data_IF_355432820869
#
_entry.id   IF_355432820869
#
_cell.length_a   1.000
_cell.length_b   1.000
_cell.length_c   1.000
_cell.angle_alpha   90.00
_cell.angle_beta   90.00
_cell.angle_gamma   90.00
#
_symmetry.space_group_name_H-M   'P 1'
#
loop_
_entity.id
_entity.type
_entity.pdbx_description
1 polymer ?
#
# COMPACT_ATOMS: atom_id res chain seq x y z
N UNK A 1 1.41 19.56 -3.13
CA UNK A 1 1.84 19.50 -4.15
C UNK A 1 1.01 19.32 -4.75
N UNK A 2 1.20 18.90 -6.81
CA UNK A 2 0.53 18.96 -7.31
C UNK A 2 1.54 17.13 -8.30
N UNK A 3 0.40 16.69 -8.89
CA UNK A 3 1.55 15.55 -9.19
C UNK A 3 0.66 14.90 -10.65
N UNK A 4 0.92 14.45 -11.38
CA UNK A 4 0.65 13.88 -12.86
C UNK A 4 1.23 12.54 -12.55
N UNK A 5 0.00 12.06 -12.74
CA UNK A 5 0.27 10.43 -12.39
C UNK A 5 -0.09 9.55 -14.03
N UNK A 6 0.72 8.91 -14.78
CA UNK A 6 -0.04 8.06 -15.37
C UNK A 6 -0.16 6.40 -15.27
N UNK A 7 -0.34 5.45 -15.28
CA UNK A 7 -0.09 4.26 -15.43
C UNK A 7 -1.11 3.42 -16.47
N UNK A 8 0.01 2.21 -17.27
CA UNK A 8 -0.47 1.55 -18.38
C UNK A 8 -0.45 0.26 -18.47
N UNK A 9 -1.73 -0.37 -18.06
CA UNK A 9 -1.72 -1.94 -17.87
C UNK A 9 -1.70 -3.24 -19.27
N UNK A 10 -1.22 -3.82 -19.68
CA UNK A 10 -1.38 -4.77 -21.06
C UNK A 10 -1.01 -6.23 -20.19
N UNK A 11 -2.09 -6.88 -20.57
CA UNK A 11 -2.01 -7.96 -20.27
C UNK A 11 -3.08 -8.99 -21.66
N UNK A 12 -2.02 -10.41 -21.86
CA UNK A 12 -2.85 -11.21 -22.50
C UNK A 12 -3.30 -11.92 -22.42
N UNK A 13 -4.54 -12.57 -22.70
CA UNK A 13 -5.19 -13.48 -22.38
C UNK A 13 -6.43 -14.41 -23.19
N UNK A 14 -6.19 -15.84 -22.75
CA UNK A 14 -6.91 -16.95 -24.14
C UNK A 14 -8.63 -16.42 -24.12
N UNK A 15 -8.90 -16.07 -22.77
CA UNK A 15 -10.42 -16.03 -23.04
C UNK A 15 -11.03 -14.91 -21.91
N UNK A 16 -12.29 -14.25 -22.04
CA UNK A 16 -12.48 -13.16 -21.26
C UNK A 16 -12.29 -13.87 -19.44
N UNK A 17 -12.19 -12.67 -18.67
CA UNK A 17 -11.09 -12.87 -17.37
C UNK A 17 -12.29 -11.86 -16.89
N UNK A 18 -12.84 -12.25 -15.29
CA UNK A 18 -13.05 -11.09 -14.25
C UNK A 18 -12.25 -10.71 -13.14
N UNK A 19 -11.92 -9.71 -13.39
CA UNK A 19 -10.84 -8.70 -12.76
C UNK A 19 -11.11 -7.78 -11.79
N UNK A 20 -10.69 -7.50 -10.91
CA UNK A 20 -10.96 -6.56 -9.54
C UNK A 20 -9.46 -5.47 -9.65
N UNK A 21 -9.95 -4.57 -10.42
CA UNK A 21 -8.44 -3.40 -10.45
C UNK A 21 -8.75 -2.04 -9.43
N UNK A 22 -7.72 -2.06 -8.99
CA UNK A 22 -7.48 -1.20 -8.42
C UNK A 22 -6.22 -0.37 -8.59
N UNK A 23 -6.00 0.85 -9.27
CA UNK A 23 -5.03 1.66 -9.12
C UNK A 23 -5.79 3.20 -9.52
N UNK A 24 -6.99 3.95 -8.99
CA UNK A 24 -7.00 5.12 -9.47
C UNK A 24 -6.91 5.92 -7.73
N UNK A 25 -6.35 6.77 -8.09
CA UNK A 25 -6.08 7.62 -6.68
C UNK A 25 -6.85 7.69 -6.17
N UNK A 26 -7.13 7.76 -4.66
CA UNK A 26 -8.10 7.91 -3.77
C UNK A 26 -8.79 9.32 -4.00
N UNK A 27 -9.89 9.68 -3.61
CA UNK A 27 -10.48 10.79 -3.54
C UNK A 27 -10.80 11.07 -1.84
N UNK A 28 -10.02 11.96 -1.21
CA UNK A 28 -9.92 12.36 0.11
C UNK A 28 -9.60 13.65 0.51
N UNK A 29 -9.54 13.82 1.83
CA UNK A 29 -9.79 15.63 1.97
C UNK A 29 -8.72 16.18 1.68
N UNK A 30 -7.23 15.40 1.69
CA UNK A 30 -6.05 15.99 1.39
C UNK A 30 -5.52 15.24 0.12
N UNK A 31 -6.49 15.06 -0.61
CA UNK A 31 -6.17 14.92 -2.07
C UNK A 31 -7.29 14.57 -2.86
N UNK A 32 -7.24 15.93 -3.91
CA UNK A 32 -7.88 15.96 -4.66
C UNK A 32 -7.81 15.56 -6.35
N UNK A 33 -8.89 15.29 -6.61
CA UNK A 33 -8.24 14.71 -7.77
C UNK A 33 -8.65 15.62 -9.00
N UNK A 34 -7.93 16.05 -10.07
CA UNK A 34 -8.34 16.60 -11.42
C UNK A 34 -7.81 16.01 -12.55
N UNK A 35 -8.52 16.36 -13.78
CA UNK A 35 -8.59 15.52 -14.87
C UNK A 35 -8.21 14.32 -15.00
N UNK A 36 -9.29 13.40 -14.61
CA UNK A 36 -9.14 12.20 -14.13
C UNK A 36 -9.97 11.27 -15.60
N UNK A 37 -8.97 10.43 -15.88
CA UNK A 37 -9.21 9.74 -17.40
C UNK A 37 -8.94 8.17 -16.80
N UNK A 38 -9.53 7.33 -17.46
CA UNK A 38 -9.61 5.44 -17.09
C UNK A 38 -10.32 5.06 -18.34
N UNK A 39 -9.06 4.49 -19.20
CA UNK A 39 -9.50 3.75 -20.49
C UNK A 39 -9.32 2.48 -20.44
N UNK A 40 -10.05 1.74 -21.33
CA UNK A 40 -10.22 0.39 -21.70
C UNK A 40 -10.27 0.26 -22.72
N UNK A 41 -9.42 -1.01 -23.38
CA UNK A 41 -9.71 -1.47 -24.68
C UNK A 41 -11.57 -2.14 -25.40
N UNK A 42 -11.29 -1.74 -26.36
CA UNK A 42 -13.22 -2.04 -27.11
C UNK A 42 -13.06 -3.66 -26.39
N UNK A 43 -14.32 -3.46 -25.59
CA UNK A 43 -14.51 -4.85 -25.21
C UNK A 43 -14.82 -5.50 -24.02
N UNK A 44 -13.81 -4.60 -23.14
CA UNK A 44 -14.21 -4.49 -22.18
C UNK A 44 -15.31 -3.93 -21.05
N UNK A 45 -16.42 -4.64 -20.40
CA UNK A 45 -16.69 -3.77 -19.40
C UNK A 45 -16.52 -3.83 -18.13
N UNK A 46 -17.24 -2.70 -17.38
CA UNK A 46 -16.70 -2.61 -15.96
C UNK A 46 -17.65 -1.67 -15.09
N UNK A 47 -17.76 -2.03 -13.58
CA UNK A 47 -18.46 -1.13 -13.21
C UNK A 47 -17.45 -0.65 -11.77
N UNK A 48 -17.74 0.46 -10.84
CA UNK A 48 -17.00 1.01 -9.79
C UNK A 48 -17.62 0.00 -8.72
N UNK A 49 -16.89 -0.03 -7.71
CA UNK A 49 -17.06 -0.20 -6.51
C UNK A 49 -16.38 0.43 -5.07
N UNK A 50 -16.78 0.74 -4.37
CA UNK A 50 -15.87 0.90 -3.04
C UNK A 50 -14.73 0.34 -2.87
N UNK A 51 -13.56 0.97 -2.69
CA UNK A 51 -12.30 0.23 -1.54
C UNK A 51 -12.87 -0.11 -0.30
N UNK A 52 -11.53 -0.91 0.49
CA UNK A 52 -11.96 -0.58 1.72
C UNK A 52 -11.82 0.59 2.22
N UNK A 53 -12.39 0.21 3.71
CA UNK A 53 -12.74 1.26 4.47
C UNK A 53 -13.07 2.75 3.79
N UNK A 54 -13.81 2.56 2.90
CA UNK A 54 -14.37 3.31 1.83
C UNK A 54 -13.57 4.36 0.99
N UNK A 55 -12.43 3.66 1.16
CA UNK A 55 -11.08 4.67 0.67
C UNK A 55 -10.45 4.23 -0.67
N UNK A 56 -10.61 4.82 -1.67
CA UNK A 56 -10.30 4.75 -3.22
C UNK A 56 -11.56 3.87 -3.76
N UNK A 57 -11.70 3.47 -5.08
CA UNK A 57 -12.15 2.69 -6.11
C UNK A 57 -11.90 1.45 -6.44
N UNK A 58 -12.52 0.42 -6.31
CA UNK A 58 -12.68 -0.77 -7.24
C UNK A 58 -12.91 -0.85 -8.49
N UNK A 59 -12.76 -1.57 -9.38
CA UNK A 59 -13.37 -1.65 -10.60
C UNK A 59 -13.76 -3.70 -10.70
N UNK A 60 -14.92 -3.25 -10.78
CA UNK A 60 -15.04 -5.18 -11.27
C UNK A 60 -14.79 -4.92 -13.23
N UNK A 61 -14.22 -5.97 -13.21
CA UNK A 61 -14.00 -5.42 -15.38
C UNK A 61 -14.11 -7.41 -15.14
N UNK A 62 -15.09 -7.30 -16.67
CA UNK A 62 -14.43 -8.63 -17.90
C UNK A 62 -14.23 -8.00 -18.59
N UNK A 63 -12.73 -8.42 -19.24
CA UNK A 63 -12.14 -8.55 -20.23
C UNK A 63 -12.22 -9.26 -21.49
N UNK A 64 -12.17 -8.41 -22.64
CA UNK A 64 -12.06 -9.32 -23.90
C UNK A 64 -11.22 -10.38 -23.81
N UNK A 65 -10.52 -11.03 -24.96
CA UNK A 65 -9.81 -12.06 -25.64
C UNK A 65 -8.26 -11.04 -25.28
N UNK A 66 -7.97 -9.70 -24.95
CA UNK A 66 -6.80 -8.91 -24.36
C UNK A 66 -7.22 -8.23 -23.38
N UNK A 67 -6.39 -7.37 -22.41
CA UNK A 67 -7.06 -6.10 -21.31
C UNK A 67 -5.65 -5.18 -21.39
N UNK A 68 -6.02 -4.34 -21.47
CA UNK A 68 -5.59 -2.86 -22.13
C UNK A 68 -5.97 -1.75 -20.93
N UNK A 69 -5.27 -1.09 -19.84
CA UNK A 69 -6.15 0.03 -19.18
C UNK A 69 -5.50 1.10 -19.52
N UNK A 70 -5.80 2.00 -19.47
CA UNK A 70 -4.64 3.40 -19.43
C UNK A 70 -5.35 4.14 -18.29
N UNK A 71 -4.96 4.74 -17.47
CA UNK A 71 -5.01 5.39 -16.10
C UNK A 71 -4.38 6.96 -16.24
N UNK A 72 -4.53 8.15 -16.52
CA UNK A 72 -4.35 9.34 -15.85
C UNK A 72 -5.13 10.11 -14.82
N UNK A 73 -4.01 10.79 -14.04
CA UNK A 73 -4.75 11.97 -12.70
C UNK A 73 -3.86 13.39 -13.00
N UNK A 74 -4.32 14.14 -12.32
CA UNK A 74 -4.06 15.28 -11.82
C UNK A 74 -4.08 14.83 -10.48
N UNK A 75 -2.98 15.54 -9.53
CA UNK A 75 -3.80 15.37 -8.21
C UNK A 75 -3.43 16.09 -7.12
N UNK A 76 -3.81 16.76 -6.46
CA UNK A 76 -3.47 18.01 -5.54
C UNK A 76 -3.17 17.32 -4.01
N UNK A 77 -1.91 16.92 -3.67
CA UNK A 77 -1.95 16.64 -2.30
C UNK A 77 -1.74 18.08 -1.00
N UNK A 78 -2.69 17.69 -0.25
CA UNK A 78 -1.97 18.77 1.17
C UNK A 78 -2.10 18.49 2.37
N UNK A 79 -1.61 16.69 2.38
CA UNK A 79 -1.30 16.27 3.47
C UNK A 79 -0.41 16.76 4.63
N UNK A 80 -0.57 17.02 5.65
CA UNK A 80 0.36 17.62 6.67
C UNK A 80 1.24 16.17 7.64
N UNK A 81 2.27 16.17 8.12
CA UNK A 81 2.98 15.24 8.55
C UNK A 81 3.32 15.46 9.44
N UNK A 82 3.19 14.96 10.80
CA UNK A 82 3.56 15.47 12.07
C UNK A 82 4.86 14.26 12.38
N UNK A 83 5.83 14.82 13.09
CA UNK A 83 6.99 14.17 13.00
C UNK A 83 6.71 12.86 14.40
N UNK A 84 6.76 11.59 13.57
CA UNK A 84 6.30 10.42 13.91
C UNK A 84 7.11 9.86 14.74
N UNK A 85 8.39 10.50 15.64
CA UNK A 85 8.59 9.75 16.78
C UNK A 85 8.21 10.33 18.39
N UNK A 86 7.36 11.36 17.75
CA UNK A 86 7.24 12.29 19.22
C UNK A 86 5.58 11.62 19.13
N UNK A 87 4.98 11.10 18.42
CA UNK A 87 3.77 10.76 18.82
C UNK A 87 3.63 9.77 19.64
N UNK A 88 2.22 9.95 20.69
CA UNK A 88 1.55 8.56 21.97
C UNK A 88 1.24 7.46 21.15
N UNK A 89 1.30 6.26 21.87
CA UNK A 89 0.66 4.78 21.27
C UNK A 89 -0.51 5.57 21.58
N UNK A 90 -2.16 5.17 21.20
CA UNK A 90 -3.43 5.59 21.71
C UNK A 90 -3.54 4.68 22.62
N UNK A 91 -4.08 4.72 23.55
CA UNK A 91 -4.59 3.90 25.21
C UNK A 91 -5.26 2.59 23.92
N UNK A 92 -4.77 1.49 24.08
CA UNK A 92 -5.88 0.23 23.99
C UNK A 92 -7.01 0.47 24.22
N UNK A 93 -7.57 0.91 25.21
CA UNK A 93 -8.83 0.98 25.58
C UNK A 93 -9.92 2.25 24.93
N UNK A 94 -9.19 3.11 23.74
CA UNK A 94 -9.68 4.35 23.70
C UNK A 94 -9.39 3.93 21.85
N UNK A 95 -9.21 2.68 21.63
CA UNK A 95 -9.12 2.60 20.45
C UNK A 95 -10.51 2.32 18.90
N UNK A 96 -11.29 3.14 18.10
CA UNK A 96 -12.21 2.80 17.78
C UNK A 96 -12.55 1.68 17.72
N UNK A 97 -13.82 1.11 17.30
CA UNK A 97 -14.11 -0.22 16.92
C UNK A 97 -13.79 -0.55 15.61
N UNK A 98 -13.76 0.52 14.36
CA UNK A 98 -13.57 0.25 13.23
C UNK A 98 -11.90 0.27 13.20
N UNK A 99 -11.02 0.53 13.91
CA UNK A 99 -9.51 0.06 14.01
C UNK A 99 -9.30 -0.64 14.47
N UNK A 100 -10.25 -1.31 15.38
CA UNK A 100 -9.49 -2.64 16.22
C UNK A 100 -9.18 -3.80 15.10
N UNK A 101 -10.06 -4.13 14.08
CA UNK A 101 -9.39 -5.12 13.10
C UNK A 101 -8.09 -5.24 12.84
N UNK A 102 -7.52 -3.31 12.64
CA UNK A 102 -6.11 -3.29 12.07
C UNK A 102 -4.64 -3.71 12.85
N UNK A 103 -5.51 -4.62 14.11
CA UNK A 103 -4.66 -4.96 15.58
C UNK A 103 -4.41 -6.82 15.26
N UNK A 104 -5.34 -7.43 14.28
CA UNK A 104 -5.52 -8.53 14.07
C UNK A 104 -4.25 -9.55 12.84
N UNK A 105 -4.09 -10.48 13.01
CA UNK A 105 -3.45 -11.23 12.06
C UNK A 105 -4.18 -10.90 10.60
N UNK A 106 -3.50 -11.65 9.45
CA UNK A 106 -4.27 -11.11 8.34
C UNK A 106 -3.33 -11.95 7.17
N UNK A 107 -3.90 -12.39 6.16
CA UNK A 107 -3.20 -13.45 5.19
C UNK A 107 -1.56 -13.15 5.05
N UNK A 108 -1.30 -12.41 4.93
CA UNK A 108 0.29 -11.88 4.13
C UNK A 108 1.41 -11.15 5.85
N UNK A 109 0.55 -11.11 6.99
CA UNK A 109 1.19 -10.26 8.33
C UNK A 109 0.89 -11.79 9.74
N UNK A 110 1.60 -12.36 9.81
CA UNK A 110 1.51 -13.13 11.17
C UNK A 110 2.11 -12.73 12.61
N UNK A 111 1.93 -11.53 12.85
CA UNK A 111 2.08 -10.87 14.37
C UNK A 111 2.33 -11.35 15.31
N UNK A 112 1.69 -12.75 15.94
CA UNK A 112 1.96 -13.71 16.97
C UNK A 112 3.25 -14.15 17.02
N UNK A 113 3.54 -14.48 15.77
CA UNK A 113 5.13 -15.69 15.42
C UNK A 113 6.62 -13.92 15.60
N UNK A 114 6.12 -12.69 16.13
CA UNK A 114 6.96 -11.88 16.17
C UNK A 114 6.90 -11.12 17.87
N UNK A 115 6.22 -11.96 18.71
CA UNK A 115 6.01 -11.27 19.90
C UNK A 115 7.00 -10.83 20.76
N UNK A 116 7.93 -12.24 20.76
CA UNK A 116 9.32 -12.27 21.39
C UNK A 116 10.16 -11.27 20.90
N UNK A 117 10.64 -11.81 19.33
CA UNK A 117 11.40 -10.88 18.64
C UNK A 117 11.02 -9.18 19.02
N UNK A 118 10.19 -8.42 18.88
CA UNK A 118 9.37 -7.40 19.13
C UNK A 118 10.45 -6.82 20.13
N UNK A 119 9.24 -7.96 21.22
CA UNK A 119 9.30 -7.20 22.87
C UNK A 119 10.90 -7.28 23.00
N UNK A 120 11.94 -8.15 22.58
CA UNK A 120 13.40 -8.21 22.58
C UNK A 120 14.50 -7.17 22.03
N UNK A 121 13.83 -7.07 21.12
CA UNK A 121 14.79 -5.94 20.02
C UNK A 121 14.28 -4.36 20.89
N UNK A 122 12.96 -4.21 20.63
CA UNK A 122 12.30 -2.75 20.96
C UNK A 122 11.67 -2.37 22.21
N UNK A 123 12.22 -3.81 23.15
CA UNK A 123 10.81 -3.23 24.46
C UNK A 123 10.91 -2.06 25.33
N UNK A 124 12.04 -1.31 24.70
CA UNK A 124 12.46 0.12 25.88
C UNK A 124 11.50 1.49 25.07
N UNK A 125 11.01 1.00 23.96
CA UNK A 125 10.59 2.12 23.51
C UNK A 125 8.93 1.92 23.33
N UNK A 126 8.24 3.10 22.99
CA UNK A 126 6.59 3.09 22.82
C UNK A 126 6.56 4.17 21.92
N UNK A 127 5.34 3.37 21.04
CA UNK A 127 4.81 5.14 20.35
C UNK A 127 5.07 5.17 18.89
N UNK A 128 5.12 6.42 18.77
CA UNK A 128 5.65 6.79 17.66
C UNK A 128 7.68 6.63 17.28
N UNK A 129 8.73 6.70 18.56
CA UNK A 129 9.43 6.08 18.61
C UNK A 129 9.80 4.62 17.83
N UNK A 130 9.10 3.81 18.86
CA UNK A 130 9.10 2.15 18.56
C UNK A 130 8.56 2.21 16.80
N UNK A 131 7.54 2.88 16.52
CA UNK A 131 7.34 2.27 14.98
C UNK A 131 8.66 3.24 13.86
N UNK A 132 9.33 4.15 14.38
CA UNK A 132 10.37 4.70 13.61
C UNK A 132 11.63 3.34 13.84
N UNK A 133 11.95 3.13 15.26
CA UNK A 133 12.82 2.01 15.58
C UNK A 133 12.58 0.59 14.32
N UNK A 134 11.65 0.34 14.03
CA UNK A 134 11.30 -0.89 13.36
C UNK A 134 11.48 -0.63 12.39
N UNK A 135 11.10 0.47 11.63
CA UNK A 135 11.26 1.13 10.04
C UNK A 135 12.80 1.34 9.67
N UNK A 136 13.19 1.58 10.99
CA UNK A 136 14.49 2.18 10.38
C UNK A 136 15.35 0.51 10.31
N UNK A 137 14.96 -0.68 11.24
CA UNK A 137 15.57 -2.31 11.38
C UNK A 137 15.17 -2.50 10.30
N UNK A 138 13.92 -2.18 10.06
CA UNK A 138 13.70 -3.37 8.30
C UNK A 138 14.64 -2.37 6.95
N UNK A 139 15.44 -1.26 7.16
CA UNK A 139 15.53 -0.52 5.77
C UNK A 139 16.89 -0.84 6.33
N UNK A 140 17.30 -1.26 7.37
CA UNK A 140 18.73 -1.58 7.06
C UNK A 140 19.38 -2.86 7.34
N UNK A 141 18.51 -3.94 7.44
CA UNK A 141 18.36 -5.41 7.94
C UNK A 141 17.95 -6.24 6.45
N UNK A 142 16.86 -5.25 4.97
CA UNK A 142 16.35 -5.82 3.88
C UNK A 142 17.26 -5.43 3.23
N UNK A 143 17.75 -6.32 2.12
CA UNK A 143 17.81 -5.85 0.67
C UNK A 143 16.35 -5.36 -0.16
N UNK A 144 16.32 -4.65 -1.06
CA UNK A 144 15.32 -4.64 -2.10
C UNK A 144 16.14 -5.60 -3.37
N UNK A 145 15.20 -5.91 -3.50
CA UNK A 145 15.31 -7.33 -4.95
C UNK A 145 14.14 -7.61 -5.23
N UNK A 146 13.56 -6.59 -6.84
CA UNK A 146 12.73 -6.75 -7.04
C UNK A 146 12.45 -8.55 -8.40
N UNK A 147 13.62 -9.52 -8.09
CA UNK A 147 13.10 -10.82 -8.37
C UNK A 147 12.79 -11.65 -7.50
N UNK A 148 13.24 -10.59 -6.19
CA UNK A 148 12.56 -11.87 -5.23
C UNK A 148 11.41 -11.51 -4.52
N UNK A 149 10.36 -12.71 -4.62
CA UNK A 149 8.88 -12.31 -3.63
C UNK A 149 7.79 -12.18 -4.72
N UNK A 150 7.41 -13.72 -4.74
CA UNK A 150 6.28 -14.21 -5.39
C UNK A 150 4.64 -13.84 -4.50
N UNK A 151 3.78 -13.58 -5.61
CA UNK A 151 2.79 -13.23 -4.74
C UNK A 151 2.17 -13.81 -3.67
N UNK A 152 2.82 -15.19 -3.39
CA UNK A 152 2.48 -15.75 -2.10
C UNK A 152 2.87 -15.77 -0.95
N UNK A 153 4.45 -14.29 -0.91
CA UNK A 153 5.26 -14.47 -0.22
C UNK A 153 4.97 -13.17 1.18
N UNK A 154 4.87 -13.84 2.48
CA UNK A 154 4.35 -13.12 3.71
C UNK A 154 5.65 -12.66 4.16
N UNK A 155 4.96 -11.78 5.41
CA UNK A 155 6.19 -11.45 6.53
C UNK A 155 7.17 -12.06 6.80
N UNK A 156 6.54 -13.26 7.27
CA UNK A 156 7.51 -14.52 8.03
C UNK A 156 8.57 -14.97 6.67
N UNK A 157 8.29 -15.18 5.68
CA UNK A 157 8.72 -15.35 4.49
C UNK A 157 10.14 -14.46 4.36
N UNK A 158 9.97 -12.96 4.34
CA UNK A 158 10.41 -11.78 4.36
C UNK A 158 11.71 -11.43 5.24
N UNK A 159 11.09 -11.99 6.33
CA UNK A 159 12.02 -11.47 7.66
C UNK A 159 13.20 -13.13 7.65
N UNK A 160 12.95 -14.34 7.21
CA UNK A 160 13.92 -15.05 6.99
C UNK A 160 14.94 -14.88 6.13
N UNK A 161 14.37 -14.16 4.93
CA UNK A 161 15.28 -14.09 3.90
C UNK A 161 15.83 -12.68 3.93
N UNK A 162 15.52 -11.60 4.47
CA UNK A 162 16.13 -10.68 5.09
C UNK A 162 15.78 -9.73 3.52
N UNK A 163 14.74 -10.13 2.64
CA UNK A 163 14.96 -9.40 1.05
C UNK A 163 13.45 -9.18 0.85
N UNK A 164 12.97 -8.58 -0.31
CA UNK A 164 11.90 -7.99 -1.07
C UNK A 164 11.53 -7.06 -1.61
N UNK A 165 10.41 -6.51 -1.70
CA UNK A 165 10.24 -5.34 -2.70
C UNK A 165 9.09 -4.32 -1.23
N UNK A 166 8.79 -3.39 -2.27
CA UNK A 166 7.66 -2.76 -1.31
C UNK A 166 6.58 -3.28 -0.32
N UNK A 167 5.79 -4.26 -1.33
CA UNK A 167 5.47 -4.64 -0.36
C UNK A 167 5.40 -5.52 0.53
N UNK A 168 6.09 -6.30 0.74
CA UNK A 168 7.21 -7.10 1.88
C UNK A 168 7.64 -6.15 2.99
N UNK A 169 8.21 -5.22 2.87
CA UNK A 169 8.69 -3.99 3.58
C UNK A 169 7.26 -3.51 4.75
N UNK A 170 6.28 -3.40 3.82
CA UNK A 170 4.79 -2.88 4.43
C UNK A 170 4.28 -3.62 5.00
N UNK A 171 4.46 -5.52 4.83
CA UNK A 171 3.98 -6.05 5.72
C UNK A 171 4.59 -6.44 6.83
N UNK A 172 6.03 -6.35 6.65
CA UNK A 172 7.24 -6.35 8.29
C UNK A 172 6.83 -5.37 9.18
N UNK A 173 6.93 -4.51 8.88
CA UNK A 173 6.30 -3.15 9.43
C UNK A 173 4.65 -3.35 9.92
N UNK A 174 3.65 -3.54 9.28
CA UNK A 174 2.52 -3.92 10.16
C UNK A 174 2.82 -4.97 10.97
N UNK A 175 3.29 -5.89 10.91
CA UNK A 175 3.33 -7.28 11.16
C UNK A 175 4.33 -7.27 13.01
N UNK A 176 5.42 -6.50 12.42
CA UNK A 176 5.89 -5.70 13.71
C UNK A 176 4.76 -4.67 14.79
N UNK A 177 4.29 -4.03 14.07
CA UNK A 177 3.57 -3.05 14.55
C UNK A 177 2.21 -3.48 15.67
N UNK A 178 1.74 -4.61 15.29
CA UNK A 178 0.85 -5.31 15.49
C UNK A 178 0.94 -6.45 16.69
N UNK A 179 2.63 -6.66 16.28
CA UNK A 179 2.81 -7.36 17.58
C UNK A 179 3.07 -6.41 18.75
N UNK A 180 3.44 -5.58 18.67
CA UNK A 180 3.61 -4.75 19.78
C UNK A 180 2.18 -3.81 19.91
N UNK A 181 1.11 -4.49 19.83
CA UNK A 181 -0.56 -3.74 19.55
C UNK A 181 -0.79 -2.59 19.46
N UNK A 182 0.39 -1.91 18.29
CA UNK A 182 -0.07 -0.88 17.73
C UNK A 182 -1.07 -1.11 16.18
N UNK A 183 -2.46 -0.74 15.73
CA UNK A 183 -2.58 -0.70 14.86
C UNK A 183 -1.95 -0.70 13.84
N UNK A 184 -1.95 -1.36 12.53
CA UNK A 184 -1.78 -0.84 11.52
C UNK A 184 -1.98 -1.59 10.10
N UNK A 185 -2.09 -0.91 9.21
CA UNK A 185 -2.96 -1.13 7.76
C UNK A 185 -1.49 -1.14 6.76
N UNK A 186 -1.73 -1.52 5.80
CA UNK A 186 -1.52 -1.86 4.25
C UNK A 186 -1.76 -0.58 3.27
N UNK A 187 -0.86 0.40 2.91
CA UNK A 187 -1.47 1.32 2.09
C UNK A 187 -1.09 1.04 0.44
N UNK A 188 -2.00 0.94 -0.89
CA UNK A 188 -1.31 1.69 -1.62
C UNK A 188 -0.80 2.22 -2.45
N UNK A 189 0.07 3.26 -2.93
CA UNK A 189 0.41 4.70 -3.17
C UNK A 189 0.93 4.92 -4.51
N UNK A 190 0.52 5.84 -5.05
CA UNK A 190 2.16 6.38 -6.13
C UNK A 190 2.92 7.34 -5.83
N UNK A 191 4.63 7.50 -5.85
CA UNK A 191 5.53 8.35 -5.08
C UNK A 191 5.96 8.49 -6.18
N UNK A 192 6.62 9.70 -6.85
CA UNK A 192 7.57 10.41 -7.44
C UNK A 192 9.09 10.25 -7.41
N UNK A 193 9.61 9.54 -6.53
CA UNK A 193 10.70 9.19 -5.84
C UNK A 193 10.98 7.76 -5.75
N UNK A 194 10.20 7.14 -6.80
CA UNK A 194 9.68 5.69 -6.26
C UNK A 194 11.16 5.18 -7.54
N UNK A 195 11.76 4.16 -7.23
CA UNK A 195 12.86 3.95 -8.23
C UNK A 195 13.29 2.98 -8.03
N UNK A 196 12.97 1.50 -9.28
CA UNK A 196 12.59 2.09 -10.56
C UNK A 196 11.44 2.86 -10.15
N UNK A 197 10.63 3.50 -11.27
CA UNK A 197 9.29 3.93 -10.79
C UNK A 197 8.19 2.69 -11.35
N UNK A 198 7.33 2.78 -10.11
CA UNK A 198 6.29 1.72 -9.87
C UNK A 198 4.70 1.74 -9.10
N UNK A 199 4.12 1.13 -9.27
CA UNK A 199 3.15 1.07 -7.34
C UNK A 199 3.81 1.06 -6.77
N UNK A 200 3.52 1.70 -5.30
CA UNK A 200 4.65 1.33 -4.23
C UNK A 200 3.51 1.11 -2.84
N UNK A 201 4.08 0.71 -2.26
CA UNK A 201 3.25 -0.24 -1.04
C UNK A 201 4.01 0.18 0.27
N UNK A 202 3.10 0.87 1.42
CA UNK A 202 3.56 1.77 2.41
C UNK A 202 2.72 1.33 3.42
N UNK A 203 3.18 1.74 5.02
CA UNK A 203 1.77 1.26 6.03
C UNK A 203 1.79 2.77 6.55
N UNK A 204 0.21 2.15 7.17
CA UNK A 204 0.11 3.64 7.99
C UNK A 204 -0.20 2.59 9.37
N UNK A 205 -0.36 3.32 10.53
CA UNK A 205 -0.17 2.92 11.59
C UNK A 205 -0.88 3.96 12.74
N UNK A 206 -1.40 3.62 13.64
CA UNK A 206 -2.81 4.37 14.52
C UNK A 206 -1.98 4.91 15.71
N UNK A 207 -1.78 6.15 15.62
CA UNK A 207 -1.04 6.57 16.93
C UNK A 207 -1.82 8.06 17.50
N UNK A 208 -1.81 8.33 18.12
CA UNK A 208 -2.24 9.59 18.76
C UNK A 208 -3.57 9.86 18.32
N UNK A 209 -4.69 8.97 17.92
CA UNK A 209 -5.65 9.59 17.68
C UNK A 209 -5.99 8.96 15.66
N UNK A 210 -5.04 9.12 15.33
CA UNK A 210 -5.03 8.75 13.60
C UNK A 210 -4.07 8.51 12.90
N UNK A 211 -4.46 8.22 11.81
CA UNK A 211 -3.55 6.94 10.87
C UNK A 211 -2.31 8.33 10.19
N UNK A 212 -1.24 7.45 10.33
CA UNK A 212 -0.26 8.06 9.96
C UNK A 212 0.80 7.23 8.99
N UNK A 213 1.32 7.95 8.08
CA UNK A 213 2.23 7.15 7.09
C UNK A 213 3.47 6.67 6.83
N UNK A 214 3.51 5.79 7.18
CA UNK A 214 5.29 5.48 7.38
C UNK A 214 5.81 4.02 6.09
N UNK A 215 6.98 4.56 5.24
CA UNK A 215 7.43 4.23 4.21
C UNK A 215 8.57 3.27 4.82
N UNK A 216 8.96 2.19 5.05
CA UNK A 216 10.20 1.27 5.47
C UNK A 216 11.36 1.06 4.39
N UNK A 217 10.86 1.42 3.42
CA UNK A 217 11.54 1.41 1.58
C UNK A 217 12.56 2.86 2.19
N UNK A 218 12.28 3.79 2.69
CA UNK A 218 12.63 5.09 2.32
C UNK A 218 12.52 5.69 1.03
N UNK A 219 11.70 4.97 -0.22
CA UNK A 219 12.17 5.65 -1.28
C UNK A 219 10.45 6.87 -1.51
N UNK A 220 9.74 6.72 -0.93
CA UNK A 220 8.93 7.87 -1.07
C UNK A 220 8.77 8.78 -0.08
N UNK A 221 8.73 9.97 0.03
CA UNK A 221 8.52 11.38 1.19
C UNK A 221 6.98 11.41 1.11
N UNK A 222 6.67 10.73 2.41
CA UNK A 222 4.99 10.54 2.85
C UNK A 222 4.32 11.22 2.76
N UNK A 223 4.92 12.65 2.99
CA UNK A 223 3.91 14.52 2.47
C UNK A 223 3.28 14.08 0.90
N UNK A 224 3.97 13.31 0.02
CA UNK A 224 3.90 12.93 -1.27
C UNK A 224 3.47 12.46 -2.11
N UNK A 225 2.88 11.19 -1.26
CA UNK A 225 2.16 10.06 -1.61
C UNK A 225 1.32 10.41 -2.20
N UNK A 226 0.33 9.80 -3.22
CA UNK A 226 -1.10 10.02 -3.73
C UNK A 226 -1.46 8.39 -3.08
N UNK A 227 -2.80 8.51 -2.35
CA UNK A 227 -3.11 7.05 -2.21
C UNK A 227 -3.95 6.59 -3.08
N UNK A 228 -4.07 5.49 -3.00
CA UNK A 228 -4.63 4.62 -3.89
C UNK A 228 -5.76 3.63 -3.41
N UNK A 229 -5.40 2.93 -1.78
CA UNK A 229 -6.42 2.13 -1.52
C UNK A 229 -5.77 2.08 -0.34
N UNK A 230 -6.69 1.42 0.82
CA UNK A 230 -5.73 0.45 2.02
C UNK A 230 -6.67 -0.61 2.74
N UNK A 231 -5.75 -1.26 3.22
CA UNK A 231 -6.37 -2.35 3.47
C UNK A 231 -5.44 -3.33 4.72
N UNK A 232 -5.99 -4.48 5.18
CA UNK A 232 -5.35 -4.86 6.94
C UNK A 232 -3.76 -5.51 5.93
N UNK A 233 -3.84 -5.78 4.57
CA UNK A 233 -2.51 -6.04 3.85
C UNK A 233 -2.82 -6.26 2.37
N UNK A 234 -2.15 -6.40 1.47
CA UNK A 234 -2.07 -6.68 0.04
C UNK A 234 -3.20 -7.43 -0.55
N UNK A 235 -4.35 -8.71 0.69
CA UNK A 235 -5.37 -9.40 -0.18
C UNK A 235 -6.22 -8.24 -0.37
N UNK A 236 -5.80 -7.07 0.36
CA UNK A 236 -7.48 -6.32 0.42
C UNK A 236 -7.20 -5.54 -0.60
N UNK A 237 -5.68 -4.60 -1.17
CA UNK A 237 -5.21 -4.10 -1.86
C UNK A 237 -4.78 -4.16 -2.57
N UNK A 238 -4.92 -5.59 -3.34
CA UNK A 238 -3.78 -5.86 -4.74
C UNK A 238 -4.77 -4.66 -5.71
N UNK A 239 -3.23 -4.14 -6.66
CA UNK A 239 -3.31 -3.51 -7.99
C UNK A 239 -4.91 -4.21 -8.55
N UNK A 240 -4.33 -5.60 -9.16
CA UNK A 240 -4.86 -6.53 -10.01
C UNK A 240 -5.65 -7.82 -9.41
N UNK A 241 -6.41 -8.36 -9.00
CA UNK A 241 -6.91 -9.86 -8.78
C UNK A 241 -7.35 -10.16 -10.17
N UNK A 242 -7.26 -11.40 -11.00
CA UNK A 242 -7.85 -11.69 -11.67
C UNK A 242 -8.70 -13.20 -11.45
N UNK A 243 -9.68 -13.58 -11.43
CA UNK A 243 -10.27 -14.86 -11.71
C UNK A 243 -10.23 -15.23 -12.97
N UNK A 244 -8.79 -15.85 -13.86
CA UNK A 244 -8.16 -16.79 -14.93
C UNK A 244 -6.71 -16.01 -14.96
N UNK A 245 -6.12 -16.78 -15.65
CA UNK A 245 -5.14 -16.54 -15.83
C UNK A 245 -4.51 -15.55 -17.21
N UNK A 246 -3.98 -14.62 -16.70
CA UNK A 246 -3.64 -13.50 -17.59
C UNK A 246 -1.90 -13.23 -17.86
N UNK A 247 -1.60 -13.21 -18.69
CA UNK A 247 0.15 -12.97 -18.88
C UNK A 247 0.41 -11.26 -19.24
N UNK A 248 1.54 -11.10 -18.08
CA UNK A 248 1.64 -9.50 -18.03
C UNK A 248 2.73 -9.33 -19.47
N UNK A 249 2.17 -8.87 -20.01
CA UNK A 249 2.43 -8.08 -21.42
C UNK A 249 3.43 -6.56 -21.34
N UNK A 250 3.01 -5.45 -20.87
CA UNK A 250 3.74 -4.53 -20.21
C UNK A 250 2.61 -3.35 -19.54
N UNK A 251 3.53 -3.06 -18.65
CA UNK A 251 3.34 -2.35 -17.34
C UNK A 251 4.15 -1.08 -17.40
N UNK A 252 3.62 0.54 -17.11
CA UNK A 252 4.36 1.19 -17.04
C UNK A 252 3.67 2.04 -15.37
N UNK A 253 4.61 2.73 -14.74
CA UNK A 253 3.96 3.76 -13.77
C UNK A 253 5.01 4.94 -13.90
N UNK A 254 4.14 6.10 -14.28
CA UNK A 254 4.67 7.68 -14.59
C UNK A 254 3.61 8.38 -13.11
N UNK A 255 5.20 9.01 -12.31
CA UNK A 255 4.48 10.23 -11.74
C UNK A 255 5.30 11.43 -11.39
N UNK A 256 5.12 12.33 -11.54
CA UNK A 256 5.62 13.49 -11.75
C UNK A 256 5.48 14.83 -10.92
N UNK A 257 6.43 15.50 -10.49
CA UNK A 257 5.90 17.17 -10.05
C UNK A 257 5.42 17.95 -11.27
N UNK A 258 4.17 18.62 -10.88
CA UNK A 258 3.64 19.41 -11.96
C UNK A 258 3.75 20.72 -11.41
N UNK A 259 3.40 22.27 -12.33
CA UNK A 259 3.30 23.43 -11.55
C UNK A 259 1.95 23.63 -11.59
N UNK A 260 1.46 24.27 -11.04
CA UNK A 260 -0.28 24.63 -10.76
C UNK A 260 -0.31 25.60 -12.33
#
# INVERSE_FOLDING_TARGET
MRFLIRAHLVYDTTQPVDLLLQIEAAAEETQRLHAVEMTFDSGTTHYSLAGEEGIGTRRWIQTGLGFECRYHAQVDVTRRVTALNALAQTSWGQIPADVIKFLMPSRYCHPELFLDFVSTQFGDLQGGALICAMRDWISSNFRYDSASSPAGTTATDSFNSLSGVCRDYAHMLITFARAAGIPARFVSVYGADVAPQDFHAVTEVYLSGAWHLVDATGMAKTAEMVRIGVGRDAADTSFMTSYGWMNLVEQSVEVRRIAF
#
